data_IF_027150402513
#
_entry.id   IF_027150402513
#
_cell.length_a   1.000
_cell.length_b   1.000
_cell.length_c   1.000
_cell.angle_alpha   90.00
_cell.angle_beta   90.00
_cell.angle_gamma   90.00
#
_symmetry.space_group_name_H-M   'P 1'
#
loop_
_entity.id
_entity.type
_entity.pdbx_description
1 polymer ?
#
# COMPACT_ATOMS: atom_id res chain seq x y z
N UNK A 1 -5.11 11.45 -8.04
CA UNK A 1 -5.41 10.51 -7.88
C UNK A 1 -4.87 9.41 -6.19
N UNK A 2 -5.58 9.42 -5.95
CA UNK A 2 -5.69 8.68 -4.50
C UNK A 2 -4.80 7.16 -4.92
N UNK A 3 -5.52 6.71 -5.79
CA UNK A 3 -5.15 4.84 -5.94
C UNK A 3 -4.12 5.08 -6.85
N UNK A 4 -3.61 5.87 -8.06
CA UNK A 4 -2.45 5.66 -8.64
C UNK A 4 -1.30 6.36 -8.23
N UNK A 5 -1.20 7.16 -6.99
CA UNK A 5 -0.38 7.00 -5.93
C UNK A 5 0.25 6.02 -5.03
N UNK A 6 -0.88 5.20 -4.93
CA UNK A 6 -0.78 4.20 -3.90
C UNK A 6 0.32 2.83 -4.67
N UNK A 7 -0.44 2.81 -6.04
CA UNK A 7 -0.03 1.69 -7.02
C UNK A 7 1.62 2.45 -7.22
N UNK A 8 1.88 4.00 -7.35
CA UNK A 8 3.32 4.08 -8.12
C UNK A 8 3.87 4.06 -6.91
N UNK A 9 3.68 4.29 -5.95
CA UNK A 9 4.89 3.70 -4.33
C UNK A 9 4.34 2.43 -3.82
N UNK A 10 3.76 1.29 -4.57
CA UNK A 10 3.55 0.11 -4.08
C UNK A 10 4.98 -0.30 -5.03
N UNK A 11 5.04 -0.23 -6.43
CA UNK A 11 5.99 -0.05 -7.39
C UNK A 11 7.42 0.04 -7.27
N UNK A 12 7.68 1.32 -6.54
CA UNK A 12 8.72 2.12 -6.05
C UNK A 12 9.53 1.30 -5.09
N UNK A 13 8.57 0.42 -4.08
CA UNK A 13 8.84 0.17 -2.80
C UNK A 13 8.94 -1.91 -2.83
N UNK A 14 8.84 -1.37 -4.28
CA UNK A 14 9.18 -3.42 -4.63
C UNK A 14 7.68 -4.11 -4.19
N UNK A 15 7.11 -4.08 -3.94
CA UNK A 15 5.75 -4.72 -3.50
C UNK A 15 4.72 -5.32 -4.60
N UNK A 16 3.93 -6.57 -3.93
CA UNK A 16 3.37 -7.47 -4.48
C UNK A 16 2.17 -7.15 -4.60
N UNK A 17 1.48 -6.79 -3.46
CA UNK A 17 -0.33 -6.18 -3.74
C UNK A 17 -0.39 -5.18 -2.68
N UNK A 18 -1.43 -4.17 -3.42
CA UNK A 18 -2.06 -3.52 -2.54
C UNK A 18 -3.13 -4.02 -1.87
N UNK A 19 -3.77 -3.94 -0.84
CA UNK A 19 -4.66 -4.11 0.22
C UNK A 19 -5.51 -3.11 0.34
N UNK A 20 -6.48 -2.88 0.04
CA UNK A 20 -7.90 -1.93 0.40
C UNK A 20 -8.87 -2.38 1.32
N UNK A 21 -9.25 -1.59 2.40
CA UNK A 21 -9.77 -2.02 3.25
C UNK A 21 -11.04 -0.76 3.35
N UNK A 22 -12.49 -1.71 4.15
CA UNK A 22 -13.31 -0.26 4.01
C UNK A 22 -13.51 1.13 5.38
N UNK A 23 -12.49 0.63 6.33
CA UNK A 23 -12.49 1.30 7.17
C UNK A 23 -11.40 1.87 8.17
N UNK A 24 -10.20 1.29 7.28
CA UNK A 24 -8.78 1.29 7.71
C UNK A 24 -7.77 1.94 6.55
N UNK A 25 -6.54 2.58 6.98
CA UNK A 25 -5.44 2.37 6.06
C UNK A 25 -5.51 1.50 4.76
N UNK A 26 -4.72 1.57 4.02
CA UNK A 26 -4.09 0.88 2.53
C UNK A 26 -3.18 0.13 3.64
N UNK A 27 -3.11 -1.01 2.95
CA UNK A 27 -1.42 -2.03 3.28
C UNK A 27 -0.50 -2.21 1.63
N UNK A 28 0.34 -2.64 1.94
CA UNK A 28 1.38 -3.51 0.81
C UNK A 28 1.82 -4.15 1.63
N UNK A 29 1.63 -5.22 0.65
CA UNK A 29 2.21 -6.55 0.60
C UNK A 29 4.12 -6.47 0.00
N UNK A 30 4.84 -6.28 1.01
CA UNK A 30 6.30 -5.92 0.81
C UNK A 30 7.26 -7.26 1.12
N UNK A 31 8.23 -8.05 0.10
CA UNK A 31 9.17 -9.39 0.75
C UNK A 31 8.13 -10.17 1.66
N UNK A 32 6.93 -10.51 1.36
CA UNK A 32 5.83 -11.30 2.05
C UNK A 32 5.25 -10.97 3.74
N UNK A 33 5.79 -9.38 3.96
CA UNK A 33 5.34 -8.82 5.38
C UNK A 33 4.10 -7.64 4.43
N UNK A 34 3.15 -7.77 5.48
CA UNK A 34 2.12 -6.91 4.95
C UNK A 34 1.98 -5.75 5.76
N UNK A 35 2.07 -4.68 5.06
CA UNK A 35 3.07 -2.99 6.02
C UNK A 35 2.04 -1.63 5.60
N UNK A 36 1.40 -0.62 6.59
CA UNK A 36 0.92 0.01 6.04
C UNK A 36 1.42 0.63 4.62
N UNK A 37 0.30 1.48 3.80
CA UNK A 37 0.83 2.21 2.50
C UNK A 37 0.66 3.48 2.60
N UNK A 38 0.82 3.99 4.08
CA UNK A 38 1.12 5.39 4.87
C UNK A 38 1.27 5.07 5.73
N UNK A 39 1.72 6.27 6.22
CA UNK A 39 2.71 6.21 7.38
C UNK A 39 1.76 7.33 8.31
N UNK A 40 0.84 7.79 7.54
CA UNK A 40 -0.19 9.08 8.24
C UNK A 40 -1.22 7.73 8.68
N UNK A 41 -1.35 8.39 10.36
CA UNK A 41 -2.04 7.79 11.38
C UNK A 41 -3.25 8.62 11.16
#
# INVERSE_FOLDING_TARGET
MKLKNLMSELVKRNGSDLHLTGDSIPFFRLQGQILPASSDT
#
